data_IF_515550939448
#
_entry.id   IF_515550939448
#
_cell.length_a   1.000
_cell.length_b   1.000
_cell.length_c   1.000
_cell.angle_alpha   90.00
_cell.angle_beta   90.00
_cell.angle_gamma   90.00
#
_symmetry.space_group_name_H-M   'P 1'
#
loop_
_entity.id
_entity.type
_entity.pdbx_description
1 polymer ?
#
# COMPACT_ATOMS: atom_id res chain seq x y z
N UNK A 1 -4.42 0.85 9.48
CA UNK A 1 -5.99 1.15 8.51
C UNK A 1 -6.66 1.46 9.78
N UNK A 2 -7.47 2.43 9.20
CA UNK A 2 -8.79 3.03 9.84
C UNK A 2 -9.95 1.37 9.79
N UNK A 3 -10.46 1.35 11.13
CA UNK A 3 -11.58 0.40 11.04
C UNK A 3 -12.61 -0.03 10.28
N UNK A 4 -13.25 0.91 9.51
CA UNK A 4 -14.03 1.48 8.24
C UNK A 4 -13.57 0.70 7.28
N UNK A 5 -12.38 1.05 6.76
CA UNK A 5 -11.43 0.62 5.62
C UNK A 5 -11.57 -1.25 6.08
N UNK A 6 -10.80 -1.46 7.22
CA UNK A 6 -10.65 -2.82 6.78
C UNK A 6 -12.04 -3.58 6.77
N UNK A 7 -13.37 -3.22 7.38
CA UNK A 7 -14.41 -3.70 6.69
C UNK A 7 -15.27 -3.59 5.49
N UNK A 8 -14.99 -2.86 4.94
CA UNK A 8 -14.60 -2.14 3.38
C UNK A 8 -14.34 -3.39 2.27
N UNK A 9 -13.02 -3.35 2.86
CA UNK A 9 -11.84 -4.72 2.40
C UNK A 9 -12.44 -6.14 2.60
N UNK A 10 -12.60 -6.12 3.76
CA UNK A 10 -13.40 -7.46 4.06
C UNK A 10 -14.58 -8.44 3.68
N UNK A 11 -15.64 -7.06 3.81
CA UNK A 11 -16.84 -7.10 2.40
C UNK A 11 -16.36 -7.47 0.96
N UNK A 12 -15.76 -6.52 0.51
CA UNK A 12 -14.76 -7.06 -1.03
C UNK A 12 -14.10 -8.41 -1.15
N UNK A 13 -13.91 -9.51 -0.08
CA UNK A 13 -13.46 -10.14 -0.10
C UNK A 13 -11.77 -10.39 0.27
N UNK A 14 -11.45 -9.39 0.71
CA UNK A 14 -9.97 -9.42 1.06
C UNK A 14 -9.71 -10.45 2.76
N UNK A 15 -8.91 -10.91 2.39
CA UNK A 15 -8.03 -12.22 3.49
C UNK A 15 -6.55 -11.22 4.38
N UNK A 16 -6.93 -11.37 5.36
CA UNK A 16 -5.82 -10.77 6.40
C UNK A 16 -5.25 -11.94 7.38
N UNK A 17 -3.57 -11.42 7.62
CA UNK A 17 -2.65 -12.05 8.55
C UNK A 17 -2.77 -11.86 9.75
N UNK A 18 -2.63 -12.44 10.50
CA UNK A 18 -2.51 -12.27 12.22
C UNK A 18 -1.66 -10.97 12.62
N UNK A 19 -1.23 -10.15 11.63
CA UNK A 19 -0.73 -9.02 11.54
C UNK A 19 -2.08 -7.41 11.43
N UNK A 20 -2.89 -8.13 10.48
CA UNK A 20 -3.76 -6.94 10.66
C UNK A 20 -3.46 -6.63 8.90
N UNK A 21 -2.63 -7.62 8.18
CA UNK A 21 -1.94 -7.15 6.43
C UNK A 21 -3.07 -8.12 5.75
N UNK A 22 -3.86 -7.22 4.65
CA UNK A 22 -3.87 -7.87 3.48
C UNK A 22 -3.48 -8.99 2.70
N UNK A 23 -3.44 -10.22 2.56
CA UNK A 23 -2.59 -10.92 2.03
C UNK A 23 -3.26 -11.08 0.57
N UNK A 24 -4.60 -11.83 0.45
CA UNK A 24 -5.44 -11.65 -0.84
C UNK A 24 -6.72 -11.44 -0.79
N UNK A 25 -7.16 -11.00 -1.91
CA UNK A 25 -8.56 -11.29 -1.96
C UNK A 25 -9.75 -12.74 -2.94
N UNK A 26 -8.60 -13.29 -2.31
CA UNK A 26 -9.20 -15.26 -2.49
C UNK A 26 -8.40 -16.13 -3.43
N UNK A 27 -7.63 -15.21 -4.46
CA UNK A 27 -6.71 -15.52 -5.73
C UNK A 27 -5.42 -15.23 -5.81
N UNK A 28 -4.44 -15.46 -4.84
CA UNK A 28 -2.85 -14.28 -5.26
C UNK A 28 -2.10 -14.47 -6.57
N UNK A 29 -2.10 -16.07 -6.88
CA UNK A 29 -2.21 -16.25 -8.49
C UNK A 29 -2.92 -15.22 -9.67
N UNK A 30 -4.09 -15.02 -9.09
CA UNK A 30 -4.87 -14.72 -9.82
C UNK A 30 -4.72 -13.16 -10.23
N UNK A 31 -4.98 -12.70 -9.09
CA UNK A 31 -4.41 -11.24 -8.17
C UNK A 31 -2.66 -10.49 -9.24
N UNK A 32 -1.71 -11.78 -9.13
CA UNK A 32 -0.46 -11.21 -10.07
C UNK A 32 -0.75 -11.29 -11.13
N UNK A 33 -1.40 -12.17 -11.68
CA UNK A 33 -1.70 -12.23 -13.06
C UNK A 33 -2.10 -10.78 -13.65
N UNK A 34 -3.34 -10.53 -12.90
CA UNK A 34 -3.74 -9.47 -13.51
C UNK A 34 -2.94 -7.96 -13.13
N UNK A 35 -2.09 -8.18 -12.09
CA UNK A 35 -1.87 -6.72 -11.66
C UNK A 35 -0.04 -6.40 -13.23
N UNK A 36 0.11 -7.44 -13.62
CA UNK A 36 0.91 -7.47 -14.72
C UNK A 36 0.24 -6.92 -15.92
N UNK A 37 -0.65 -7.31 -16.46
CA UNK A 37 -1.94 -7.32 -17.45
C UNK A 37 -2.88 -6.41 -17.35
N UNK A 38 -3.15 -6.14 -16.55
CA UNK A 38 -4.39 -5.04 -16.20
C UNK A 38 -4.22 -3.90 -14.91
N UNK A 39 -5.20 -3.08 -14.67
CA UNK A 39 -5.08 -1.94 -13.95
C UNK A 39 -5.58 -2.33 -12.38
N UNK A 40 -5.00 -2.42 -11.80
CA UNK A 40 -4.88 -2.31 -10.24
C UNK A 40 -5.03 -1.37 -9.13
N UNK A 41 -5.91 -1.24 -8.35
CA UNK A 41 -5.57 -0.40 -7.12
C UNK A 41 -5.12 -0.81 -5.92
N UNK A 42 -4.32 -0.04 -5.15
CA UNK A 42 -3.67 -0.78 -4.19
C UNK A 42 -3.87 0.49 -3.40
N UNK A 43 -4.18 0.17 -1.87
CA UNK A 43 -3.61 0.96 -0.95
C UNK A 43 -2.41 1.24 -0.17
N UNK A 44 -2.13 2.60 -0.51
CA UNK A 44 -1.18 3.16 -0.06
C UNK A 44 -1.44 4.34 1.58
N UNK A 45 -2.48 4.00 2.14
CA UNK A 45 -2.41 4.90 2.85
C UNK A 45 -1.68 4.71 4.34
N UNK A 46 -0.69 3.98 4.45
CA UNK A 46 0.15 3.35 5.64
C UNK A 46 1.36 4.30 5.63
N UNK A 47 1.69 4.45 3.66
CA UNK A 47 2.78 5.54 3.39
C UNK A 47 2.49 6.97 3.45
N UNK A 48 3.13 7.73 4.06
CA UNK A 48 3.15 9.03 4.45
C UNK A 48 4.14 9.85 2.76
N UNK A 49 3.93 10.98 2.79
CA UNK A 49 3.81 12.08 1.43
C UNK A 49 4.71 13.17 2.20
N UNK A 50 6.04 13.39 1.94
CA UNK A 50 6.39 14.66 2.49
C UNK A 50 6.96 15.67 1.53
N UNK A 51 5.79 16.41 1.18
CA UNK A 51 6.16 17.93 0.44
C UNK A 51 7.37 18.61 1.08
N UNK A 52 8.36 19.00 0.09
CA UNK A 52 9.39 20.01 0.59
C UNK A 52 9.99 21.15 -0.35
N UNK A 53 9.73 22.49 0.35
CA UNK A 53 9.82 23.42 -0.63
C UNK A 53 10.76 24.80 -0.01
N UNK A 54 11.87 25.55 -1.02
CA UNK A 54 13.06 26.43 -0.85
C UNK A 54 14.05 25.73 -1.45
N UNK A 55 15.27 26.81 -1.16
CA UNK A 55 16.53 26.54 -2.24
C UNK A 55 17.29 25.71 -1.41
N UNK A 56 17.32 25.22 0.06
CA UNK A 56 18.43 24.31 0.38
C UNK A 56 17.14 22.51 0.01
N UNK A 57 16.07 22.69 -0.33
CA UNK A 57 15.52 21.06 -0.45
C UNK A 57 15.97 20.14 -1.22
N UNK A 58 17.33 20.55 -2.18
CA UNK A 58 18.06 19.38 -2.35
C UNK A 58 18.78 18.46 -1.15
N UNK A 59 18.74 19.54 -0.02
CA UNK A 59 19.53 18.90 1.56
C UNK A 59 18.34 17.98 2.19
N UNK A 60 17.32 17.51 1.71
CA UNK A 60 16.21 16.75 2.30
C UNK A 60 17.22 15.63 2.32
N UNK A 61 17.29 15.15 3.79
CA UNK A 61 18.29 13.99 3.70
C UNK A 61 17.14 12.93 4.10
N UNK A 62 16.82 12.03 2.50
CA UNK A 62 16.44 10.87 2.99
C UNK A 62 16.93 10.02 3.97
N UNK A 63 16.30 10.16 5.19
CA UNK A 63 16.56 9.14 6.43
C UNK A 63 17.12 8.00 5.10
N UNK A 64 17.76 7.06 6.08
CA UNK A 64 18.88 6.58 5.13
C UNK A 64 18.13 5.40 4.10
N UNK A 65 18.73 5.85 3.02
CA UNK A 65 18.70 4.75 1.69
C UNK A 65 19.97 4.11 1.87
N UNK A 66 19.92 2.59 2.79
CA UNK A 66 20.76 1.19 2.64
C UNK A 66 20.02 0.61 1.85
N UNK A 67 20.90 0.29 1.18
CA UNK A 67 20.81 -0.97 -0.32
C UNK A 67 20.75 -2.15 0.73
#
# INVERSE_FOLDING_TARGET
MKQQWKAFLEDNGAEFDATGVVTSFGSPRRELSVALTGNVFADLSDITVIAAHGRDCQVLPAGPVQQ
#
